data_IF_520973991017
#
_entry.id   IF_520973991017
#
_cell.length_a   1.000
_cell.length_b   1.000
_cell.length_c   1.000
_cell.angle_alpha   90.00
_cell.angle_beta   90.00
_cell.angle_gamma   90.00
#
_symmetry.space_group_name_H-M   'P 1'
#
loop_
_entity.id
_entity.type
_entity.pdbx_description
1 polymer ?
#
# COMPACT_ATOMS: atom_id res chain seq x y z
N UNK A 1 13.71 -3.63 10.13
CA UNK A 1 13.56 -2.72 9.21
C UNK A 1 12.16 -2.49 9.01
N UNK A 2 11.93 -0.96 9.05
CA UNK A 2 10.88 -0.23 9.25
C UNK A 2 10.23 0.46 8.00
N UNK A 3 9.07 -0.08 7.94
CA UNK A 3 8.46 0.51 6.69
C UNK A 3 7.37 1.37 6.58
N UNK A 4 6.83 1.93 6.14
CA UNK A 4 5.65 2.94 5.86
C UNK A 4 5.02 2.98 5.00
N UNK A 5 3.82 3.01 4.97
CA UNK A 5 2.34 2.95 4.01
C UNK A 5 1.50 4.36 4.77
N UNK A 6 1.37 5.13 4.19
CA UNK A 6 0.39 6.01 3.74
C UNK A 6 -1.16 5.66 3.68
N UNK A 7 -2.48 5.73 4.46
CA UNK A 7 -3.77 4.91 3.90
C UNK A 7 -4.53 5.94 4.76
N UNK A 8 -6.25 5.47 4.35
CA UNK A 8 -7.21 5.88 4.91
C UNK A 8 -7.54 4.90 6.16
N UNK A 9 -7.56 5.80 7.27
CA UNK A 9 -7.78 4.82 8.45
C UNK A 9 -8.69 3.79 8.98
N UNK A 10 -9.63 3.75 8.21
CA UNK A 10 -11.05 3.00 7.92
C UNK A 10 -9.77 1.37 7.33
N UNK A 11 -8.87 1.49 7.15
CA UNK A 11 -8.07 0.18 6.58
C UNK A 11 -7.53 -0.24 7.16
N UNK A 12 -6.86 0.69 8.21
CA UNK A 12 -5.75 0.62 9.49
C UNK A 12 -5.33 -1.13 9.63
N UNK A 13 -6.66 -1.83 10.19
CA UNK A 13 -6.37 -3.00 10.60
C UNK A 13 -5.79 -4.35 9.41
N UNK A 14 -6.30 -3.80 8.07
CA UNK A 14 -5.82 -5.02 7.07
C UNK A 14 -4.40 -4.21 5.97
N UNK A 15 -3.79 -3.12 6.67
CA UNK A 15 -2.70 -2.22 6.27
C UNK A 15 -1.75 -3.27 5.28
N UNK A 16 -1.47 -4.53 5.63
CA UNK A 16 -0.72 -4.95 5.37
C UNK A 16 -1.79 -6.26 4.32
N UNK A 17 -2.50 -6.29 4.37
CA UNK A 17 -2.92 -7.54 3.48
C UNK A 17 -3.53 -7.35 2.15
N UNK A 18 -2.63 -6.93 1.61
CA UNK A 18 -3.11 -6.62 -0.08
C UNK A 18 -4.14 -6.68 -1.21
N UNK A 19 -5.64 -6.21 0.17
CA UNK A 19 -6.29 -6.81 -0.72
C UNK A 19 -7.04 -5.25 -1.95
N UNK A 20 -5.93 -4.34 -1.52
CA UNK A 20 -6.37 -3.47 -2.60
C UNK A 20 -5.59 -3.57 -3.85
N UNK A 21 -4.85 -4.51 -4.10
CA UNK A 21 -4.43 -5.19 -5.47
C UNK A 21 -5.12 -6.30 -5.64
N UNK A 22 -6.38 -6.73 -5.54
CA UNK A 22 -7.45 -7.60 -5.77
C UNK A 22 -8.36 -6.81 -6.96
N UNK A 23 -8.44 -5.50 -6.67
CA UNK A 23 -9.51 -4.56 -7.06
C UNK A 23 -9.00 -3.71 -7.73
N UNK A 24 -7.51 -2.90 -7.78
CA UNK A 24 -6.86 -1.98 -8.82
C UNK A 24 -5.59 -2.27 -9.04
N UNK A 25 -5.17 -2.28 -10.33
CA UNK A 25 -3.52 -2.21 -10.50
C UNK A 25 -3.16 -1.44 -10.10
N UNK A 26 -1.83 -1.40 -9.87
CA UNK A 26 -0.59 -0.09 -9.71
C UNK A 26 0.79 -0.22 -10.59
N UNK A 27 1.41 0.37 -10.49
CA UNK A 27 2.77 0.81 -11.39
C UNK A 27 3.39 -0.64 -11.73
N UNK A 28 3.24 -1.28 -10.52
CA UNK A 28 4.31 -2.55 -10.33
C UNK A 28 3.18 -4.02 -10.49
N UNK A 29 1.93 -3.89 -10.09
CA UNK A 29 1.19 -5.13 -10.08
C UNK A 29 -0.14 -4.96 -11.48
N UNK A 30 -0.73 -5.99 -11.56
CA UNK A 30 -1.89 -5.84 -12.35
C UNK A 30 -2.92 -5.99 -11.13
N UNK A 31 -4.38 -5.49 -11.01
CA UNK A 31 -5.45 -6.06 -10.63
C UNK A 31 -5.81 -7.72 -10.55
N UNK A 32 -6.29 -8.59 -9.39
CA UNK A 32 -6.17 -9.71 -9.29
C UNK A 32 -5.03 -10.18 -8.38
N UNK A 33 -3.76 -9.67 -8.15
CA UNK A 33 -3.08 -9.96 -7.04
C UNK A 33 -2.89 -9.16 -5.93
N UNK A 34 -2.51 -9.93 -4.75
CA UNK A 34 -2.31 -8.95 -3.27
C UNK A 34 -1.36 -8.71 -3.25
N UNK A 35 -0.87 -7.21 -3.10
CA UNK A 35 0.18 -6.26 -3.29
C UNK A 35 -0.30 -5.49 -2.16
N UNK A 36 0.87 -4.95 -1.46
CA UNK A 36 0.96 -3.78 0.03
C UNK A 36 2.15 -3.27 -0.67
N UNK A 37 2.11 -1.67 -0.85
CA UNK A 37 3.06 -0.43 -0.99
C UNK A 37 3.41 -0.02 0.47
N UNK A 38 4.87 0.04 0.15
CA UNK A 38 5.53 0.87 1.23
C UNK A 38 6.58 1.47 0.58
N UNK A 39 6.91 1.87 1.61
CA UNK A 39 8.57 2.84 1.47
C UNK A 39 9.49 3.08 2.49
N UNK A 40 10.81 2.80 2.76
CA UNK A 40 11.46 2.88 3.77
C UNK A 40 11.33 4.47 4.61
N UNK A 41 10.72 5.36 3.78
CA UNK A 41 10.82 6.55 4.63
C UNK A 41 9.20 7.18 4.68
N UNK A 42 8.88 7.59 5.75
CA UNK A 42 7.24 8.09 5.58
C UNK A 42 7.68 9.37 5.15
N UNK A 43 7.98 10.27 4.82
CA UNK A 43 8.32 11.43 3.81
C UNK A 43 7.83 10.78 2.61
N UNK A 44 8.61 9.98 1.97
CA UNK A 44 8.13 9.32 1.30
C UNK A 44 7.23 8.55 0.83
N UNK A 45 6.36 7.81 1.61
CA UNK A 45 4.87 7.52 1.58
C UNK A 45 4.15 8.84 1.40
N UNK A 46 4.27 9.48 2.17
CA UNK A 46 3.48 11.35 1.58
C UNK A 46 3.82 11.21 0.83
N UNK A 47 4.72 11.87 -0.30
CA UNK A 47 5.09 11.87 -1.69
C UNK A 47 4.20 11.02 -2.59
N UNK A 48 4.25 9.63 -2.56
CA UNK A 48 3.80 9.07 -3.60
C UNK A 48 2.08 8.70 -3.22
N UNK A 49 1.48 9.03 -2.42
CA UNK A 49 -0.13 9.37 -2.04
C UNK A 49 -0.86 10.12 -3.26
#
# INVERSE_FOLDING_TARGET
>A
MTIWRLMREKYARVAYDGGGGLVSSGRWHHAGHRVAYASEHAALAVLEN
#
